data_IF_069507098813
#
_entry.id   IF_069507098813
#
_cell.length_a   1.000
_cell.length_b   1.000
_cell.length_c   1.000
_cell.angle_alpha   90.00
_cell.angle_beta   90.00
_cell.angle_gamma   90.00
#
_symmetry.space_group_name_H-M   'P 1'
#
loop_
_entity.id
_entity.type
_entity.pdbx_description
1 polymer ?
#
# COMPACT_ATOMS: atom_id res chain seq x y z
N UNK A 1 -9.60 -12.34 36.05
CA UNK A 1 -8.39 -11.57 35.69
C UNK A 1 -8.44 -10.92 37.25
N UNK A 2 -7.13 -10.86 37.49
CA UNK A 2 -6.74 -10.03 38.34
C UNK A 2 -5.72 -8.77 38.03
N UNK A 3 -6.64 -7.78 38.96
CA UNK A 3 -5.81 -6.51 38.23
C UNK A 3 -5.20 -5.93 39.44
N UNK A 4 -3.59 -6.07 38.87
CA UNK A 4 -2.17 -5.24 39.53
C UNK A 4 -2.92 -4.33 40.01
N UNK A 5 -2.01 -3.40 41.26
CA UNK A 5 -2.51 -1.71 41.40
C UNK A 5 -1.03 -1.45 41.93
N UNK A 6 -1.05 -0.52 41.23
CA UNK A 6 0.48 0.74 41.66
C UNK A 6 -0.16 1.76 42.51
N UNK A 7 0.42 1.79 43.80
CA UNK A 7 0.29 2.93 44.81
C UNK A 7 1.14 4.00 44.38
N UNK A 8 0.84 5.09 44.33
CA UNK A 8 1.18 6.38 43.63
C UNK A 8 0.41 7.54 44.65
N UNK A 9 1.21 7.80 45.83
CA UNK A 9 0.90 8.53 46.66
C UNK A 9 -0.19 7.84 47.73
N UNK A 10 -1.37 8.81 47.83
CA UNK A 10 -2.32 8.52 48.24
C UNK A 10 -3.48 7.80 47.77
N UNK A 11 -3.29 7.56 46.59
CA UNK A 11 -4.36 7.00 45.23
C UNK A 11 -3.61 4.88 44.64
N UNK A 12 -4.75 4.51 44.65
CA UNK A 12 -3.82 3.22 44.04
C UNK A 12 -4.46 3.35 42.54
N UNK A 13 -3.60 3.47 41.53
CA UNK A 13 -4.21 3.10 40.14
C UNK A 13 -3.56 1.85 39.59
N UNK A 14 -4.51 1.05 38.37
CA UNK A 14 -5.22 -0.10 38.28
C UNK A 14 -3.67 -0.03 37.13
N UNK A 15 -2.34 -0.87 37.24
CA UNK A 15 -1.43 -0.99 36.12
C UNK A 15 -2.17 -1.78 34.63
N UNK A 16 -2.68 -0.72 34.32
CA UNK A 16 -2.93 -1.01 32.99
C UNK A 16 -2.40 -0.63 31.69
N UNK A 17 -1.31 -1.71 31.24
CA UNK A 17 -0.59 -2.02 29.93
C UNK A 17 -1.52 -2.07 29.00
N UNK A 18 -1.48 -1.03 28.23
CA UNK A 18 -1.79 -1.19 26.98
C UNK A 18 -0.97 -2.64 26.38
N UNK A 19 -1.43 -3.38 25.49
CA UNK A 19 -1.11 -4.17 24.91
C UNK A 19 -0.34 -3.75 23.71
N UNK A 20 1.01 -4.11 23.89
CA UNK A 20 2.26 -3.53 23.23
C UNK A 20 2.45 -3.84 21.35
N UNK A 21 1.18 -3.27 21.00
CA UNK A 21 0.83 -2.91 19.41
C UNK A 21 2.24 -2.28 18.88
N UNK A 22 3.26 -3.66 18.33
CA UNK A 22 4.78 -3.12 17.76
C UNK A 22 4.40 -1.95 17.28
N UNK A 23 5.36 -0.86 17.55
CA UNK A 23 6.05 0.58 17.04
C UNK A 23 5.60 0.51 15.65
N UNK A 24 4.98 -0.29 14.85
CA UNK A 24 5.17 -0.09 13.55
C UNK A 24 3.98 1.33 13.30
N UNK A 25 4.83 1.67 12.91
CA UNK A 25 4.28 3.33 12.12
C UNK A 25 2.89 3.45 10.60
N UNK A 26 2.06 4.11 10.72
CA UNK A 26 1.36 4.04 9.54
C UNK A 26 1.85 4.90 8.38
N UNK A 27 2.24 4.44 7.37
CA UNK A 27 2.89 5.74 6.39
C UNK A 27 1.81 6.28 5.57
N UNK A 28 2.49 7.30 4.67
CA UNK A 28 0.93 8.05 4.00
C UNK A 28 0.00 6.65 3.48
N UNK A 29 0.73 5.73 2.86
CA UNK A 29 -0.46 5.13 2.16
C UNK A 29 -1.75 4.80 3.22
N UNK A 30 -0.88 3.94 4.26
CA UNK A 30 -1.93 3.62 5.31
C UNK A 30 -3.15 4.60 5.81
N UNK A 31 -2.46 5.78 5.67
CA UNK A 31 -3.61 7.17 6.29
C UNK A 31 -4.26 7.53 5.02
N UNK A 32 -4.22 7.15 3.82
CA UNK A 32 -5.17 6.89 2.54
C UNK A 32 -6.18 6.51 2.55
N UNK A 33 -5.49 5.05 2.91
CA UNK A 33 -6.54 3.81 3.13
C UNK A 33 -7.69 3.87 3.80
N UNK A 34 -6.85 4.02 5.55
CA UNK A 34 -7.60 4.95 6.24
C UNK A 34 -9.37 5.47 6.02
N UNK A 35 -8.67 6.54 5.38
CA UNK A 35 -9.22 7.87 4.96
C UNK A 35 -9.96 7.35 3.92
N UNK A 36 -10.27 6.56 2.37
CA UNK A 36 -10.81 5.56 1.74
C UNK A 36 -11.74 5.08 3.01
N UNK A 37 -11.40 3.45 3.50
CA UNK A 37 -12.55 3.18 3.97
C UNK A 37 -13.38 4.19 4.92
N UNK A 38 -12.80 5.19 5.53
CA UNK A 38 -14.03 5.86 6.32
C UNK A 38 -15.06 6.66 5.49
N UNK A 39 -14.94 6.71 3.95
CA UNK A 39 -15.70 7.50 3.54
C UNK A 39 -16.80 6.81 2.37
N UNK A 40 -15.78 5.91 1.73
CA UNK A 40 -16.66 5.06 0.95
C UNK A 40 -16.82 3.59 1.50
N UNK A 41 -16.33 3.25 2.47
CA UNK A 41 -16.35 1.85 2.82
C UNK A 41 -16.67 1.34 4.23
N UNK A 42 -17.80 2.08 5.12
CA UNK A 42 -18.15 2.52 6.68
C UNK A 42 -18.39 1.10 7.04
N UNK A 43 -19.06 -0.14 6.52
CA UNK A 43 -19.45 -1.15 6.91
C UNK A 43 -17.61 -2.06 7.00
N UNK A 44 -17.10 -1.76 6.42
CA UNK A 44 -15.70 -2.67 6.24
C UNK A 44 -14.70 -1.96 6.98
N UNK A 45 -15.12 -0.67 7.30
CA UNK A 45 -14.02 -0.23 8.62
C UNK A 45 -14.64 -0.28 9.76
N UNK A 46 -16.04 -0.13 9.94
CA UNK A 46 -16.61 -0.61 11.52
C UNK A 46 -16.53 -2.75 11.94
N UNK A 47 -16.89 -3.33 10.87
CA UNK A 47 -15.81 -4.55 11.09
C UNK A 47 -14.61 -4.91 11.62
N UNK A 48 -13.42 -4.11 11.05
CA UNK A 48 -12.17 -4.02 11.40
C UNK A 48 -12.15 -3.36 12.29
N UNK A 49 -12.88 -2.05 12.76
CA UNK A 49 -12.31 -1.75 14.10
C UNK A 49 -13.04 -2.81 15.41
N UNK A 50 -14.30 -2.99 15.16
CA UNK A 50 -15.20 -3.98 16.00
C UNK A 50 -13.92 -5.25 16.62
N UNK A 51 -13.31 -5.62 15.58
CA UNK A 51 -12.35 -7.11 15.39
C UNK A 51 -10.90 -6.73 15.74
N UNK A 52 -10.47 -5.19 16.13
CA UNK A 52 -9.57 -4.86 16.83
C UNK A 52 -8.20 -5.31 15.39
N UNK A 53 -8.53 -5.11 14.15
CA UNK A 53 -7.72 -5.69 12.96
C UNK A 53 -7.56 -4.34 12.57
N UNK A 54 -8.27 -3.50 12.82
CA UNK A 54 -7.88 -2.09 11.04
C UNK A 54 -6.76 -2.01 11.28
N UNK A 55 -5.71 -1.10 12.78
CA UNK A 55 -4.18 -0.99 12.57
C UNK A 55 -3.30 -2.01 11.44
N UNK A 56 -3.67 -3.21 12.23
CA UNK A 56 -3.00 -4.59 11.58
C UNK A 56 -3.13 -4.20 9.57
N UNK A 57 -4.20 -4.29 9.73
CA UNK A 57 -5.02 -3.75 8.03
C UNK A 57 -4.42 -2.70 7.77
N UNK A 58 -3.80 -1.51 7.77
CA UNK A 58 -3.33 -0.14 7.47
C UNK A 58 -1.61 -0.33 7.48
N UNK A 59 -1.25 -1.33 8.47
CA UNK A 59 0.30 -1.47 8.84
C UNK A 59 0.42 -2.55 7.37
N UNK A 60 -0.40 -3.31 7.31
CA UNK A 60 0.13 -4.60 6.21
C UNK A 60 -0.19 -3.50 4.80
N UNK A 61 -0.97 -3.02 4.87
CA UNK A 61 -1.27 -2.12 3.38
C UNK A 61 -0.07 -1.25 3.39
N UNK A 62 0.18 -0.04 3.84
CA UNK A 62 1.53 0.31 3.78
C UNK A 62 2.41 -0.10 3.70
N UNK A 63 3.01 -1.39 3.98
CA UNK A 63 4.13 -2.25 3.71
C UNK A 63 4.16 -2.83 2.25
N UNK A 64 2.67 -3.06 1.96
CA UNK A 64 2.61 -3.87 0.44
C UNK A 64 2.81 -2.53 -0.19
N UNK A 65 2.39 -1.29 -0.07
CA UNK A 65 2.79 -0.17 -0.90
C UNK A 65 3.44 0.05 -1.22
N UNK A 66 4.62 -0.04 -0.32
CA UNK A 66 5.91 0.70 -0.19
C UNK A 66 6.59 -0.45 -0.88
N UNK A 67 6.42 -1.83 -1.13
CA UNK A 67 7.32 -2.91 -1.51
C UNK A 67 6.82 -2.94 -2.93
N UNK A 68 5.42 -2.52 -3.14
CA UNK A 68 5.13 -2.59 -4.77
C UNK A 68 6.02 -0.88 -5.08
N UNK A 69 6.12 0.41 -4.77
CA UNK A 69 6.82 0.94 -5.42
C UNK A 69 7.99 1.30 -5.57
N UNK A 70 8.89 0.29 -4.58
CA UNK A 70 10.31 -0.10 -4.74
C UNK A 70 10.63 -0.64 -5.56
N UNK A 71 9.55 -2.17 -5.92
CA UNK A 71 9.65 -2.90 -7.17
C UNK A 71 9.36 -2.17 -8.58
N UNK A 72 8.84 -1.42 -8.39
CA UNK A 72 8.28 -0.50 -9.41
C UNK A 72 9.78 0.27 -10.21
N UNK A 73 9.91 0.88 -8.96
CA UNK A 73 11.37 2.07 -9.17
C UNK A 73 12.35 1.20 -9.74
N UNK A 74 12.47 -0.30 -9.44
CA UNK A 74 14.02 -0.99 -9.52
C UNK A 74 13.81 -1.33 -10.83
N UNK A 75 12.59 -1.60 -11.12
CA UNK A 75 12.14 -2.30 -12.13
C UNK A 75 12.50 -1.50 -13.62
N UNK A 76 12.09 0.09 -13.29
CA UNK A 76 11.83 1.51 -14.74
C UNK A 76 13.78 2.09 -14.48
N UNK A 77 14.24 1.50 -13.20
CA UNK A 77 15.98 1.85 -13.05
C UNK A 77 16.75 0.77 -14.06
N UNK A 78 16.04 -0.77 -14.43
CA UNK A 78 16.83 -1.56 -14.90
C UNK A 78 16.32 -1.65 -16.93
N UNK A 79 14.86 -0.58 -16.97
CA UNK A 79 14.30 -0.94 -18.54
C UNK A 79 14.87 0.23 -18.89
N UNK A 80 15.50 1.44 -18.20
CA UNK A 80 15.88 2.64 -18.67
C UNK A 80 16.93 3.24 -18.29
N UNK A 81 18.39 3.55 -19.55
CA UNK A 81 19.35 3.75 -19.19
C UNK A 81 20.02 5.26 -18.86
N UNK A 82 18.85 6.23 -19.73
CA UNK A 82 18.69 7.09 -18.77
C UNK A 82 18.62 7.32 -17.32
N UNK A 83 17.85 6.24 -16.58
CA UNK A 83 18.10 6.49 -15.03
C UNK A 83 19.33 5.80 -14.40
N UNK A 84 20.37 5.16 -15.02
CA UNK A 84 21.65 4.99 -14.29
C UNK A 84 22.17 6.01 -13.90
N UNK A 85 22.80 5.66 -12.98
CA UNK A 85 24.18 6.82 -12.50
C UNK A 85 25.21 7.03 -13.21
N UNK A 86 25.30 6.75 -14.79
CA UNK A 86 26.56 7.51 -15.46
C UNK A 86 25.53 8.72 -15.98
N UNK A 87 24.05 8.78 -16.07
CA UNK A 87 23.31 9.14 -16.70
C UNK A 87 23.08 10.64 -15.62
N UNK A 88 22.79 10.19 -14.35
CA UNK A 88 23.02 11.69 -13.35
C UNK A 88 24.51 12.31 -13.36
N UNK A 89 25.37 11.78 -13.89
CA UNK A 89 26.58 12.93 -13.59
C UNK A 89 26.77 13.67 -14.84
N UNK A 90 26.17 13.25 -16.17
CA UNK A 90 26.39 13.81 -17.10
C UNK A 90 25.23 14.54 -17.51
N UNK A 91 23.99 14.58 -16.93
CA UNK A 91 23.10 15.24 -16.95
C UNK A 91 21.82 15.57 -15.48
N UNK A 92 22.13 15.67 -14.42
CA UNK A 92 21.45 15.53 -13.54
C UNK A 92 19.96 15.77 -13.87
N UNK A 93 19.83 17.13 -14.03
CA UNK A 93 18.49 18.12 -14.50
C UNK A 93 17.94 17.05 -15.37
N UNK A 94 17.86 16.38 -16.15
CA UNK A 94 17.22 15.44 -16.88
C UNK A 94 17.08 14.10 -16.27
N UNK A 95 17.50 13.41 -15.93
CA UNK A 95 17.55 12.52 -14.84
C UNK A 95 16.54 12.60 -13.61
N UNK A 96 16.82 13.84 -13.11
CA UNK A 96 15.79 14.05 -11.56
C UNK A 96 14.67 14.57 -12.53
N UNK A 97 14.29 14.72 -13.71
CA UNK A 97 12.83 14.65 -14.07
C UNK A 97 12.64 13.41 -14.66
N UNK A 98 13.12 12.59 -15.35
CA UNK A 98 12.81 11.47 -15.49
C UNK A 98 12.60 10.32 -14.31
N UNK A 99 13.14 10.50 -13.39
CA UNK A 99 13.11 9.88 -12.07
C UNK A 99 11.80 10.25 -11.46
N UNK A 100 11.19 11.75 -11.32
CA UNK A 100 10.24 12.11 -10.94
C UNK A 100 8.77 11.78 -11.70
N UNK A 101 9.37 11.47 -13.02
CA UNK A 101 7.87 10.81 -13.88
C UNK A 101 7.47 9.50 -13.57
N UNK A 102 8.92 8.64 -13.20
CA UNK A 102 8.57 7.19 -13.12
C UNK A 102 8.07 7.23 -11.92
N UNK A 103 8.63 7.62 -10.82
CA UNK A 103 7.54 8.12 -9.51
C UNK A 103 6.20 8.19 -9.61
N UNK A 104 6.01 9.22 -9.94
CA UNK A 104 4.69 9.47 -9.98
C UNK A 104 3.99 8.71 -10.76
N UNK A 105 4.42 7.95 -11.74
CA UNK A 105 3.24 6.89 -12.53
C UNK A 105 3.51 5.69 -11.75
N UNK A 106 4.04 5.20 -11.06
CA UNK A 106 4.22 4.14 -9.73
C UNK A 106 3.34 4.80 -8.94
N UNK A 107 3.70 6.28 -7.82
CA UNK A 107 2.41 6.03 -7.12
C UNK A 107 0.98 6.16 -7.64
N UNK A 108 0.90 6.58 -8.92
CA UNK A 108 -0.49 6.50 -9.10
C UNK A 108 -0.94 4.84 -9.72
N UNK A 109 -0.15 4.19 -9.98
CA UNK A 109 -0.73 2.79 -9.84
C UNK A 109 -0.65 2.23 -8.53
N UNK A 110 0.15 2.52 -7.68
CA UNK A 110 -0.15 2.21 -6.15
C UNK A 110 -1.17 2.55 -5.57
N UNK A 111 -1.64 3.44 -5.89
CA UNK A 111 -3.04 4.15 -5.47
C UNK A 111 -4.40 3.70 -6.11
N UNK A 112 -4.41 3.63 -7.42
CA UNK A 112 -5.31 2.66 -8.20
C UNK A 112 -5.36 1.47 -7.58
N UNK A 113 -4.81 0.52 -7.54
CA UNK A 113 -4.00 -0.78 -7.30
C UNK A 113 -4.63 -1.57 -5.16
N UNK A 114 -4.02 -0.64 -4.51
CA UNK A 114 -3.91 -1.10 -3.25
C UNK A 114 -5.01 -0.50 -2.61
N UNK A 115 -4.80 1.59 -2.45
CA UNK A 115 -5.34 2.45 -1.89
C UNK A 115 -7.23 2.11 -2.34
N UNK A 116 -7.47 2.53 -3.73
CA UNK A 116 -8.83 2.60 -3.92
C UNK A 116 -9.39 1.12 -4.44
N UNK A 117 -9.05 0.41 -4.48
CA UNK A 117 -9.47 -0.93 -4.90
C UNK A 117 -10.35 -1.18 -3.96
N UNK A 118 -11.87 -1.96 -4.83
CA UNK A 118 -12.53 -2.19 -4.06
C UNK A 118 -12.57 -3.83 -3.58
N UNK A 119 -12.19 -4.65 -4.03
CA UNK A 119 -11.84 -5.72 -3.56
C UNK A 119 -10.19 -6.19 -3.03
N UNK A 120 -10.85 -6.89 -1.53
CA UNK A 120 -9.50 -7.42 -1.00
C UNK A 120 -8.69 -9.14 -1.78
N UNK A 121 -9.12 -9.58 -2.96
CA UNK A 121 -8.55 -10.11 -3.07
C UNK A 121 -7.13 -10.17 -4.25
N UNK A 122 -7.49 -9.00 -4.61
CA UNK A 122 -5.87 -8.24 -5.43
C UNK A 122 -4.40 -8.96 -4.52
N UNK A 123 -4.82 -9.11 -2.97
CA UNK A 123 -3.49 -9.36 -2.32
C UNK A 123 -3.01 -11.04 -2.28
N UNK A 124 -4.01 -11.72 -3.36
CA UNK A 124 -3.28 -13.24 -3.61
C UNK A 124 -2.90 -13.20 -4.54
N UNK A 125 -3.27 -12.37 -5.79
CA UNK A 125 -2.56 -12.43 -7.40
C UNK A 125 -1.07 -11.86 -7.13
N UNK A 126 -0.95 -10.58 -6.29
CA UNK A 126 0.10 -9.76 -6.43
C UNK A 126 1.12 -10.49 -5.89
N UNK A 127 1.29 -11.42 -4.62
CA UNK A 127 1.71 -12.45 -4.41
C UNK A 127 2.72 -13.41 -5.33
N UNK A 128 1.45 -13.92 -6.38
CA UNK A 128 1.96 -14.81 -7.50
C UNK A 128 3.13 -14.12 -8.82
N UNK A 129 2.85 -12.83 -8.71
CA UNK A 129 3.68 -12.27 -9.27
C UNK A 129 5.28 -12.09 -9.00
N UNK A 130 5.66 -12.36 -7.89
CA UNK A 130 6.63 -12.44 -7.21
C UNK A 130 7.58 -13.56 -7.72
N UNK A 131 7.08 -14.67 -8.18
CA UNK A 131 7.74 -16.01 -8.66
C UNK A 131 7.92 -15.46 -10.28
N UNK A 132 8.67 -14.88 -10.76
CA UNK A 132 9.27 -14.61 -12.19
C UNK A 132 8.99 -14.87 -13.53
N UNK A 133 7.61 -14.57 -13.61
CA UNK A 133 6.53 -14.44 -14.58
C UNK A 133 6.43 -13.13 -15.17
N UNK A 134 7.18 -12.00 -15.92
CA UNK A 134 6.40 -10.70 -16.73
C UNK A 134 5.06 -10.97 -17.43
N UNK A 135 3.92 -11.39 -16.75
CA UNK A 135 2.72 -11.17 -17.90
C UNK A 135 2.43 -9.67 -17.72
N UNK A 136 1.88 -8.77 -18.54
CA UNK A 136 1.48 -7.29 -18.24
C UNK A 136 -0.22 -7.93 -18.40
N UNK A 137 -0.72 -7.53 -17.11
CA UNK A 137 -2.40 -7.93 -17.28
C UNK A 137 -3.32 -6.37 -17.49
N UNK A 138 -3.38 -5.67 -18.66
CA UNK A 138 -4.28 -5.33 -19.34
C UNK A 138 -4.71 -5.52 -20.42
N UNK A 139 -4.82 -7.03 -20.74
CA UNK A 139 -5.52 -7.46 -21.87
C UNK A 139 -7.07 -8.14 -21.73
N UNK A 140 -7.53 -7.83 -20.82
CA UNK A 140 -9.09 -8.15 -20.32
C UNK A 140 -9.73 -6.86 -19.88
N UNK A 141 -10.43 -6.40 -20.91
CA UNK A 141 -11.85 -5.21 -20.68
C UNK A 141 -12.09 -4.40 -21.90
N UNK A 142 -12.06 -5.50 -22.86
CA UNK A 142 -13.13 -4.85 -24.23
C UNK A 142 -13.13 -5.32 -25.24
N UNK A 143 -14.01 -6.71 -24.68
CA UNK A 143 -14.70 -7.56 -25.47
C UNK A 143 -15.90 -6.89 -26.15
N UNK A 144 -15.36 -7.53 -27.79
CA UNK A 144 -16.53 -7.00 -28.64
C UNK A 144 -17.98 -7.36 -28.39
N UNK A 145 -19.47 -6.58 -28.38
CA UNK A 145 -20.73 -6.86 -28.73
C UNK A 145 -20.81 -6.26 -29.61
N UNK A 146 -20.64 -6.78 -31.21
CA UNK A 146 -21.49 -5.91 -32.10
C UNK A 146 -20.73 -6.91 -33.48
N UNK A 147 -21.13 -8.07 -33.22
CA UNK A 147 -21.84 -8.67 -34.82
C UNK A 147 -23.20 -8.56 -34.98
N UNK A 148 -23.41 -7.47 -35.35
CA UNK A 148 -25.13 -7.94 -36.14
C UNK A 148 -24.71 -8.09 -37.67
N UNK A 149 -24.95 -9.07 -38.45
CA UNK A 149 -25.51 -9.88 -39.81
C UNK A 149 -26.78 -8.64 -40.04
N UNK A 150 -26.67 -8.37 -41.23
CA UNK A 150 -27.49 -8.69 -42.29
C UNK A 150 -26.57 -8.87 -43.61
#
# INVERSE_FOLDING_TARGET
MELEYIKTGDYELPKLTLYDNKKETINKYGMLRLDYLKAHKKALYTSLLMKDKLTNHLISVSKDAEDLLNNMMESYKKSDEKLSEKSKETNQFEWVKLMNNYKNTAEEIVLKELIYTENVWVRTHIFCLASNEFVLPYKFVYGNSHTLNF
#
